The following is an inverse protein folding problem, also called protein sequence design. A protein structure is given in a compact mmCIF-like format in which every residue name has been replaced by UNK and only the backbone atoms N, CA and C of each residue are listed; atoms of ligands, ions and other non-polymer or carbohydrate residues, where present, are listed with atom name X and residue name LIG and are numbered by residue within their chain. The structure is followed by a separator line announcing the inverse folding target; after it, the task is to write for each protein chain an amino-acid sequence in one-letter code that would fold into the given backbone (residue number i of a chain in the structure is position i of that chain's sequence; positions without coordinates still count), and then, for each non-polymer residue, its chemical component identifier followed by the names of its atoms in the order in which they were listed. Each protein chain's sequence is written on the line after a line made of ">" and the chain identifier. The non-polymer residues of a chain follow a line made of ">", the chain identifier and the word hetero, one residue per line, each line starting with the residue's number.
data_IF_782362845354
#
_entry.id   IF_782362845354
#
_cell.length_a   1.000
_cell.length_b   1.000
_cell.length_c   1.000
_cell.angle_alpha   90.00
_cell.angle_beta   90.00
_cell.angle_gamma   90.00
#
_symmetry.space_group_name_H-M   'P 1'
#
loop_
_entity.id
_entity.type
_entity.pdbx_description
1 polymer ?
#
# COMPACT_ATOMS: atom_id res chain seq x y z
N UNK A 1 20.67 0.04 32.68
CA UNK A 1 20.73 1.51 32.13
C UNK A 1 22.05 1.18 30.27
N UNK A 2 23.08 0.89 31.13
CA UNK A 2 24.04 -0.01 29.41
C UNK A 2 23.10 -0.44 28.65
N UNK A 3 22.73 -1.60 28.93
CA UNK A 3 21.87 -2.59 28.17
C UNK A 3 20.90 -1.69 27.23
N UNK A 4 20.17 -0.52 27.90
CA UNK A 4 18.96 0.01 27.55
C UNK A 4 19.69 0.87 26.42
N UNK A 5 20.56 1.55 26.45
CA UNK A 5 21.10 2.34 25.62
C UNK A 5 22.13 1.51 24.70
N UNK A 6 22.76 0.33 24.43
CA UNK A 6 23.22 -0.41 23.35
C UNK A 6 22.28 -0.80 22.70
N UNK A 7 21.13 -1.40 23.02
CA UNK A 7 19.68 -1.86 22.48
C UNK A 7 19.41 -0.82 21.26
N UNK A 8 19.28 0.30 22.37
CA UNK A 8 18.43 1.32 21.48
C UNK A 8 19.38 1.77 20.22
N UNK A 9 20.65 1.92 20.32
CA UNK A 9 21.67 2.31 19.66
C UNK A 9 21.94 1.23 18.55
N UNK A 10 21.55 0.19 18.76
CA UNK A 10 21.55 -1.30 17.93
C UNK A 10 19.79 -1.58 17.17
N UNK A 11 19.43 -0.34 17.31
CA UNK A 11 17.89 -0.43 16.61
C UNK A 11 17.87 0.71 15.78
N UNK A 12 18.25 1.65 16.38
CA UNK A 12 18.27 2.71 15.66
C UNK A 12 19.17 2.73 14.05
N UNK A 13 20.75 1.52 14.29
CA UNK A 13 21.92 1.04 13.56
C UNK A 13 21.00 0.37 12.55
N UNK A 14 20.20 -0.39 13.12
CA UNK A 14 19.73 -1.22 12.41
C UNK A 14 18.51 -1.21 11.54
N UNK A 15 17.94 -0.32 11.83
CA UNK A 15 16.85 0.70 11.31
C UNK A 15 17.87 1.87 10.09
N UNK A 16 18.71 2.56 10.83
CA UNK A 16 19.18 3.19 9.38
C UNK A 16 19.91 2.31 8.76
N UNK A 17 20.77 1.20 8.75
CA UNK A 17 20.92 0.34 7.78
C UNK A 17 19.90 -0.16 6.98
N UNK A 18 19.04 -0.54 7.13
CA UNK A 18 17.50 -0.66 6.29
C UNK A 18 16.79 -0.18 5.72
N UNK A 19 16.64 1.24 6.43
CA UNK A 19 16.80 2.50 5.10
C UNK A 19 17.73 2.84 4.08
N UNK A 20 18.97 2.63 4.52
CA UNK A 20 20.03 3.07 3.22
C UNK A 20 19.64 1.80 2.21
N UNK A 21 19.78 0.52 2.56
CA UNK A 21 19.46 -1.01 1.56
C UNK A 21 18.17 -0.08 0.79
N UNK A 22 17.01 -0.01 1.45
CA UNK A 22 15.75 0.45 0.53
C UNK A 22 16.18 1.22 -0.26
N UNK A 23 16.75 2.66 0.08
CA UNK A 23 17.17 3.58 -0.57
C UNK A 23 17.73 3.71 -2.03
N UNK A 24 19.11 2.29 -1.93
CA UNK A 24 19.97 1.95 -2.73
C UNK A 24 19.15 1.05 -3.55
N UNK A 25 17.91 0.46 -2.86
CA UNK A 25 17.31 -0.62 -3.78
C UNK A 25 16.44 -0.13 -4.70
N UNK A 26 15.43 1.05 -4.39
CA UNK A 26 14.67 1.87 -4.86
C UNK A 26 15.92 2.95 -5.79
N UNK A 27 16.91 3.20 -5.62
CA UNK A 27 17.56 3.83 -6.83
C UNK A 27 18.34 2.82 -7.57
N UNK A 28 18.41 2.11 -7.35
CA UNK A 28 18.69 0.73 -8.67
C UNK A 28 17.54 0.57 -9.29
N UNK A 29 16.25 0.24 -8.89
CA UNK A 29 15.17 0.10 -9.83
C UNK A 29 15.03 1.16 -10.39
N UNK A 30 15.08 2.67 -10.14
CA UNK A 30 14.76 4.11 -10.63
C UNK A 30 16.32 3.63 -12.20
N UNK A 31 17.23 3.53 -11.87
CA UNK A 31 17.89 2.98 -12.97
C UNK A 31 17.84 2.25 -13.70
N UNK A 32 17.39 0.72 -13.14
CA UNK A 32 16.69 0.33 -14.16
C UNK A 32 15.76 0.60 -15.02
N UNK A 33 14.42 1.10 -14.32
CA UNK A 33 13.43 1.36 -14.97
C UNK A 33 14.26 2.74 -16.56
N UNK A 34 15.15 3.17 -16.19
CA UNK A 34 15.81 4.63 -17.32
C UNK A 34 16.31 4.15 -18.38
N UNK A 35 17.04 2.58 -18.17
CA UNK A 35 17.49 1.85 -19.28
C UNK A 35 16.97 1.01 -19.65
N UNK A 36 15.41 0.63 -19.43
CA UNK A 36 15.23 -0.55 -19.71
C UNK A 36 13.27 -0.81 -19.40
N UNK A 37 13.25 1.04 -20.28
CA UNK A 37 11.48 1.53 -19.99
C UNK A 37 10.62 0.46 -20.86
N UNK A 38 11.07 -0.32 -21.70
CA UNK A 38 10.07 -0.69 -22.34
C UNK A 38 10.00 -2.46 -21.70
N UNK A 39 10.82 -2.79 -20.81
CA UNK A 39 10.47 -4.27 -20.27
C UNK A 39 10.13 -3.95 -19.07
N UNK A 40 10.77 -2.69 -17.90
CA UNK A 40 10.34 -1.88 -16.89
C UNK A 40 8.17 -2.16 -17.06
N UNK A 41 8.01 -1.41 -18.03
CA UNK A 41 6.21 -1.15 -18.29
C UNK A 41 5.67 -2.75 -18.28
N UNK A 42 6.48 -3.92 -18.85
CA UNK A 42 5.77 -5.14 -18.74
C UNK A 42 5.60 -5.74 -17.57
N UNK A 43 6.87 -5.50 -16.90
CA UNK A 43 6.90 -5.88 -15.55
C UNK A 43 5.67 -5.19 -14.45
N UNK A 44 6.02 -3.84 -14.63
CA UNK A 44 4.47 -3.14 -14.18
C UNK A 44 3.26 -3.64 -14.24
N UNK A 45 2.65 -3.73 -15.73
CA UNK A 45 1.78 -4.21 -15.78
C UNK A 45 1.50 -5.71 -15.79
N UNK A 46 2.37 -6.40 -15.55
CA UNK A 46 2.69 -7.99 -15.15
C UNK A 46 1.68 -7.88 -13.38
N UNK A 47 2.52 -7.24 -12.68
CA UNK A 47 2.70 -6.84 -11.38
C UNK A 47 1.41 -6.34 -10.97
N UNK A 48 0.38 -5.40 -11.65
CA UNK A 48 -0.80 -4.83 -11.70
C UNK A 48 -1.80 -5.72 -12.20
N UNK A 49 -1.67 -6.71 -12.23
CA UNK A 49 -2.96 -7.96 -13.22
C UNK A 49 -2.76 -9.01 -11.92
N UNK A 50 -1.15 -9.35 -11.93
CA UNK A 50 -1.25 -10.37 -10.24
C UNK A 50 -1.51 -9.43 -8.92
N UNK A 51 -1.23 -8.22 -8.97
CA UNK A 51 -1.96 -7.75 -7.20
C UNK A 51 -3.61 -7.78 -7.28
N UNK A 52 -4.04 -6.95 -8.67
CA UNK A 52 -5.58 -6.93 -8.85
C UNK A 52 -6.19 -8.55 -8.21
N UNK A 53 -5.43 -9.69 -8.55
CA UNK A 53 -5.98 -10.70 -8.79
C UNK A 53 -5.79 -11.10 -7.37
N UNK A 54 -4.71 -10.76 -6.69
CA UNK A 54 -4.31 -11.78 -5.58
C UNK A 54 -5.43 -10.64 -4.72
N UNK A 55 -5.59 -9.38 -4.78
CA UNK A 55 -6.43 -8.54 -4.06
C UNK A 55 -7.98 -8.82 -4.21
N UNK A 56 -8.63 -9.29 -5.39
CA UNK A 56 -9.59 -9.78 -5.25
C UNK A 56 -9.59 -11.44 -4.57
N UNK A 57 -8.75 -12.36 -4.58
CA UNK A 57 -8.74 -13.33 -3.70
C UNK A 57 -9.30 -13.33 -2.39
N UNK A 58 -7.85 -12.57 -2.08
CA UNK A 58 -8.32 -11.95 -0.54
C UNK A 58 -9.62 -11.54 0.35
N UNK A 59 -10.43 -10.82 -1.10
CA UNK A 59 -11.51 -11.03 -0.54
C UNK A 59 -12.73 -12.27 -0.72
N UNK A 60 -12.15 -12.67 -1.67
CA UNK A 60 -13.32 -13.85 -1.66
C UNK A 60 -12.76 -14.93 -0.41
N UNK A 61 -11.75 -15.59 -0.56
CA UNK A 61 -11.14 -16.08 0.68
C UNK A 61 -10.95 -16.14 1.72
N UNK A 62 -10.28 -15.04 1.80
CA UNK A 62 -10.37 -14.31 3.34
C UNK A 62 -11.27 -14.05 4.26
N UNK A 63 -12.71 -13.84 3.33
CA UNK A 63 -13.34 -12.26 3.64
C UNK A 63 -13.11 -11.28 3.91
N UNK A 64 -11.81 -10.74 3.69
CA UNK A 64 -11.37 -9.43 3.60
C UNK A 64 -12.57 -8.20 3.16
N UNK A 65 -12.62 -7.54 3.98
CA UNK A 65 -14.07 -6.52 4.31
C UNK A 65 -13.47 -5.80 2.40
N UNK A 66 -14.81 -6.02 1.56
CA UNK A 66 -14.30 -5.79 0.47
C UNK A 66 -14.79 -3.91 0.39
N UNK A 67 -15.04 -3.16 1.46
CA UNK A 67 -15.29 -1.91 1.52
C UNK A 67 -14.00 -0.75 1.45
N UNK A 68 -13.35 -1.33 2.52
CA UNK A 68 -12.03 -0.95 2.58
C UNK A 68 -11.00 -0.99 1.45
N UNK A 69 -11.03 -1.69 0.49
CA UNK A 69 -10.31 -2.29 -0.68
C UNK A 69 -11.07 -1.82 -1.84
N UNK A 70 -12.29 -0.78 -2.02
CA UNK A 70 -12.70 -0.79 -2.89
C UNK A 70 -11.88 0.63 -3.64
N UNK A 71 -11.47 2.00 -2.74
CA UNK A 71 -10.86 2.67 -3.74
C UNK A 71 -9.71 2.25 -4.31
N UNK A 72 -9.08 0.86 -3.72
CA UNK A 72 -7.96 0.60 -4.48
C UNK A 72 -8.36 -0.52 -5.79
N UNK A 73 -9.25 -0.83 -5.62
CA UNK A 73 -9.62 -1.57 -6.80
C UNK A 73 -9.86 -0.49 -7.72
N UNK A 74 -11.16 0.63 -7.60
CA UNK A 74 -11.14 1.33 -8.48
C UNK A 74 -9.85 2.38 -9.09
N UNK A 75 -8.97 2.30 -8.37
CA UNK A 75 -7.76 2.88 -8.80
C UNK A 75 -7.06 1.76 -9.67
N UNK A 76 -7.27 0.83 -10.13
CA UNK A 76 -6.72 -0.71 -10.49
C UNK A 76 -6.74 -0.58 -12.29
N UNK A 77 -8.22 0.76 -13.03
CA UNK A 77 -7.92 0.85 -14.39
C UNK A 77 -6.87 2.35 -14.70
N UNK A 78 -6.92 3.04 -13.53
CA UNK A 78 -5.98 3.76 -13.84
C UNK A 78 -4.80 4.18 -13.75
N UNK A 79 -4.06 3.14 -13.11
CA UNK A 79 -2.97 2.34 -13.14
C UNK A 79 -2.83 1.83 -14.90
N UNK A 80 -3.88 1.13 -14.77
CA UNK A 80 -3.56 0.71 -15.62
C UNK A 80 -3.46 1.46 -17.28
N UNK A 81 -4.04 2.10 -17.45
CA UNK A 81 -4.49 3.04 -18.58
C UNK A 81 -2.94 4.27 -18.69
N UNK A 82 -2.64 4.27 -17.33
CA UNK A 82 -1.20 5.06 -17.57
C UNK A 82 -0.04 3.96 -17.92
N UNK A 83 0.12 2.82 -17.17
CA UNK A 83 1.06 2.04 -17.68
C UNK A 83 0.98 1.75 -18.99
N UNK A 84 0.05 1.42 -19.67
CA UNK A 84 0.00 0.95 -20.99
C UNK A 84 0.55 1.50 -22.05
N UNK A 85 0.98 3.09 -21.88
CA UNK A 85 1.00 4.28 -22.27
C UNK A 85 2.39 3.77 -23.30
N UNK A 86 3.19 3.74 -24.11
CA UNK A 86 3.78 3.25 -25.08
C UNK A 86 5.01 4.53 -24.60
N UNK A 87 4.87 5.54 -24.31
CA UNK A 87 5.93 5.87 -23.91
C UNK A 87 5.97 6.15 -21.99
N UNK A 88 5.15 5.49 -21.80
CA UNK A 88 5.54 5.17 -20.19
C UNK A 88 7.09 5.23 -19.64
N UNK A 89 8.03 5.33 -19.44
CA UNK A 89 7.57 7.00 -18.12
C UNK A 89 7.61 8.23 -18.93
N UNK A 90 8.33 8.50 -19.76
CA UNK A 90 8.14 10.01 -19.97
C UNK A 90 7.01 10.21 -20.96
N UNK A 91 6.17 9.94 -21.37
CA UNK A 91 4.54 10.18 -21.03
C UNK A 91 4.12 11.62 -21.03
N UNK A 92 4.47 11.72 -19.58
CA UNK A 92 4.03 13.08 -19.37
C UNK A 92 4.74 14.19 -19.62
N UNK A 93 5.67 14.27 -20.45
CA UNK A 93 6.51 15.10 -21.05
C UNK A 93 6.54 15.46 -22.33
N UNK A 94 6.09 15.14 -23.39
CA UNK A 94 5.91 15.03 -24.64
C UNK A 94 5.19 15.99 -25.27
N UNK A 95 3.79 16.00 -24.60
CA UNK A 95 2.46 16.39 -25.23
C UNK A 95 1.58 17.17 -24.29
N UNK A 96 1.23 18.33 -23.90
CA UNK A 96 0.22 18.93 -23.01
C UNK A 96 -0.91 18.88 -23.64
N UNK A 97 -1.30 17.78 -24.70
CA UNK A 97 -2.55 18.12 -25.56
C UNK A 97 -3.00 16.91 -25.74
N UNK A 98 -2.92 15.88 -24.94
CA UNK A 98 -4.10 14.77 -24.45
C UNK A 98 -4.54 14.60 -23.04
N UNK A 99 -5.54 15.48 -22.88
CA UNK A 99 -6.62 14.70 -21.26
C UNK A 99 -6.53 13.86 -20.36
N UNK A 100 -5.76 14.12 -19.65
CA UNK A 100 -5.32 13.05 -18.57
C UNK A 100 -4.99 14.07 -17.79
N UNK A 101 -5.88 15.04 -17.04
CA UNK A 101 -6.20 15.58 -16.05
C UNK A 101 -5.29 15.28 -15.06
N UNK A 102 -4.17 16.46 -14.68
CA UNK A 102 -3.11 16.09 -13.83
C UNK A 102 -3.97 15.70 -12.20
N UNK A 103 -5.44 16.36 -12.31
CA UNK A 103 -5.90 15.69 -10.79
C UNK A 103 -6.15 13.91 -10.74
N UNK A 104 -6.59 13.24 -12.00
CA UNK A 104 -6.49 11.69 -12.23
C UNK A 104 -5.51 10.83 -11.83
N UNK A 105 -4.36 12.03 -12.25
CA UNK A 105 -2.79 11.60 -11.78
C UNK A 105 -2.78 11.40 -10.09
N UNK A 106 -3.13 12.24 -9.80
CA UNK A 106 -2.60 12.86 -8.31
C UNK A 106 -3.87 11.71 -7.89
N UNK A 107 -5.19 11.57 -7.94
CA UNK A 107 -5.92 10.74 -7.33
C UNK A 107 -5.74 9.15 -7.63
N UNK A 108 -4.77 9.23 -8.75
CA UNK A 108 -4.54 7.56 -8.37
C UNK A 108 -3.46 6.84 -7.95
N UNK A 109 -2.53 8.14 -7.22
CA UNK A 109 -0.93 7.88 -6.90
C UNK A 109 -1.04 7.87 -5.92
N UNK A 110 -2.03 8.96 -4.89
CA UNK A 110 -1.91 9.31 -3.79
C UNK A 110 -3.44 9.29 -2.84
N UNK A 111 -3.99 9.80 -3.60
CA UNK A 111 -5.89 9.96 -3.06
C UNK A 111 -6.94 8.76 -2.48
N UNK A 112 -6.83 7.93 -3.95
CA UNK A 112 -7.23 6.48 -3.89
C UNK A 112 -6.44 5.19 -2.79
N UNK A 113 -5.07 5.41 -3.01
CA UNK A 113 -4.01 4.51 -2.14
C UNK A 113 -4.22 4.96 -0.68
N UNK A 114 -4.21 6.23 -0.61
CA UNK A 114 -4.33 6.85 1.09
C UNK A 114 -5.84 6.51 1.73
N UNK A 115 -6.95 6.64 0.96
CA UNK A 115 -8.16 6.75 1.11
C UNK A 115 -8.44 5.23 1.49
N UNK A 116 -7.78 3.98 0.52
CA UNK A 116 -7.91 2.83 0.98
C UNK A 116 -6.68 2.37 2.23
N UNK A 117 -6.07 3.13 2.83
CA UNK A 117 -5.18 3.30 3.45
C UNK A 117 -5.33 3.09 5.09
N UNK A 118 -6.03 4.43 4.23
CA UNK A 118 -6.97 5.05 6.07
C UNK A 118 -8.30 4.04 6.57
N UNK A 119 -8.97 3.69 5.37
CA UNK A 119 -10.56 2.87 5.43
C UNK A 119 -9.54 1.43 6.06
N UNK A 120 -8.61 0.87 5.49
CA UNK A 120 -8.40 -0.55 6.01
C UNK A 120 -7.54 -0.22 7.84
N UNK A 121 -7.33 0.52 7.97
CA UNK A 121 -6.58 0.66 9.29
C UNK A 121 -7.66 0.98 10.10
N UNK A 122 -8.54 1.93 9.97
CA UNK A 122 -10.14 2.05 10.40
C UNK A 122 -10.85 0.89 10.95
N UNK A 123 -10.70 0.08 10.25
CA UNK A 123 -11.74 -0.92 10.07
C UNK A 123 -10.74 -2.16 10.77
N UNK A 124 -9.45 -2.46 10.52
CA UNK A 124 -8.80 -2.94 11.83
C UNK A 124 -8.81 -2.62 12.98
N UNK A 125 -8.91 -1.33 13.64
CA UNK A 125 -8.78 -0.88 14.63
C UNK A 125 -10.26 -0.95 14.91
N UNK A 126 -11.26 -0.94 14.61
CA UNK A 126 -12.73 -1.33 14.94
C UNK A 126 -13.02 -2.85 15.08
N UNK A 127 -12.30 -3.78 14.24
CA UNK A 127 -12.37 -5.14 14.40
C UNK A 127 -11.62 -5.92 15.83
N UNK A 128 -10.47 -4.99 16.24
CA UNK A 128 -9.59 -5.19 16.71
C UNK A 128 -10.22 -5.08 18.27
N UNK A 129 -10.94 -4.14 18.11
CA UNK A 129 -11.41 -3.36 19.44
C UNK A 129 -12.64 -4.48 19.94
N UNK A 130 -13.67 -4.57 18.92
CA UNK A 130 -14.46 -5.54 18.56
C UNK A 130 -14.07 -7.21 19.29
N UNK A 131 -13.15 -7.55 18.81
CA UNK A 131 -12.32 -8.84 19.02
C UNK A 131 -11.79 -8.61 20.45
N UNK A 132 -11.51 -7.49 21.19
CA UNK A 132 -11.00 -7.16 22.43
C UNK A 132 -12.20 -7.15 23.67
N UNK A 133 -13.27 -7.09 23.15
CA UNK A 133 -14.59 -6.43 24.10
C UNK A 133 -14.90 -7.68 23.83
N UNK A 134 -15.54 -8.59 23.12
CA UNK A 134 -15.99 -9.82 23.30
C UNK A 134 -14.75 -11.06 24.24
N UNK A 135 -13.70 -10.67 23.38
CA UNK A 135 -12.67 -11.65 24.91
C UNK A 135 -12.96 -11.21 26.14
N UNK A 136 -13.24 -9.81 26.13
CA UNK A 136 -13.35 -9.26 27.92
C UNK A 136 -14.41 -9.59 28.35
N UNK A 137 -15.42 -9.81 27.59
CA UNK A 137 -17.01 -9.91 27.81
C UNK A 137 -17.29 -11.51 28.37
N UNK A 138 -16.94 -12.29 27.71
CA UNK A 138 -16.70 -13.49 27.56
C UNK A 138 -15.86 -14.19 28.62
N UNK A 139 -14.80 -13.98 29.43
CA UNK A 139 -13.60 -14.10 30.28
C UNK A 139 -14.69 -13.40 31.46
N UNK A 140 -14.92 -12.14 31.54
CA UNK A 140 -15.73 -11.56 32.81
C UNK A 140 -17.18 -12.14 33.18
N UNK A 141 -17.65 -12.62 32.19
CA UNK A 141 -19.18 -12.97 32.59
C UNK A 141 -19.94 -12.90 33.91
N UNK A 142 -20.54 -12.36 34.80
CA UNK A 142 -20.74 -12.74 35.91
C UNK A 142 -21.99 -14.02 35.51
N UNK A 143 -21.17 -15.08 36.23
CA UNK A 143 -22.45 -16.06 36.47
C UNK A 143 -23.62 -16.21 37.57
N UNK A 144 -24.76 -16.24 37.08
CA UNK A 144 -25.87 -16.51 38.38
C UNK A 144 -25.41 -17.45 39.17
N UNK A 145 -25.71 -17.45 40.58
CA UNK A 145 -26.09 -18.70 40.85
C UNK A 145 -26.94 -20.11 40.46
N UNK A 146 -25.85 -21.01 40.53
CA UNK A 146 -26.55 -21.81 39.82
C UNK A 146 -26.23 -22.40 38.18
N UNK A 147 -25.13 -21.40 37.99
CA UNK A 147 -24.40 -21.56 35.98
C UNK A 147 -25.30 -20.97 35.17
N UNK A 148 -26.52 -20.44 35.77
CA UNK A 148 -27.06 -19.60 34.89
C UNK A 148 -26.51 -18.26 33.90
N UNK A 149 -26.58 -18.45 32.89
CA UNK A 149 -26.18 -17.14 31.97
C UNK A 149 -27.03 -15.91 32.15
N UNK A 150 -27.09 -14.63 32.54
CA UNK A 150 -27.89 -13.47 32.23
C UNK A 150 -28.59 -13.51 31.25
N UNK A 151 -29.69 -14.03 30.92
CA UNK A 151 -31.07 -13.88 30.33
C UNK A 151 -30.38 -12.21 29.19
N UNK A 152 -30.05 -11.16 29.98
CA UNK A 152 -30.34 -9.76 29.28
C UNK A 152 -28.72 -9.54 28.37
N UNK A 153 -27.84 -10.25 28.82
CA UNK A 153 -26.50 -10.33 28.32
C UNK A 153 -26.29 -10.57 26.78
N UNK A 154 -26.19 -9.57 26.19
CA UNK A 154 -25.46 -8.83 24.77
C UNK A 154 -24.90 -10.77 24.30
N UNK A 155 -25.42 -11.02 22.82
CA UNK A 155 -25.19 -12.50 22.65
C UNK A 155 -23.46 -13.34 22.55
N UNK A 156 -23.07 -14.34 23.02
CA UNK A 156 -21.57 -14.69 22.76
C UNK A 156 -21.48 -14.86 21.36
N UNK A 157 -22.45 -14.47 20.27
CA UNK A 157 -21.83 -15.06 19.17
C UNK A 157 -20.30 -14.04 18.71
N UNK A 158 -19.43 -14.38 18.27
CA UNK A 158 -18.43 -14.12 17.84
C UNK A 158 -18.44 -12.72 16.93
N UNK A 159 -17.73 -11.60 16.63
CA UNK A 159 -17.90 -10.58 15.83
C UNK A 159 -17.88 -11.09 14.44
N UNK A 160 -18.60 -10.95 13.44
CA UNK A 160 -19.02 -11.25 12.14
C UNK A 160 -17.84 -10.42 11.42
N UNK A 161 -16.96 -9.89 11.96
CA UNK A 161 -15.34 -9.77 10.78
C UNK A 161 -14.74 -10.71 11.43
N UNK A 162 -13.79 -11.20 10.76
CA UNK A 162 -12.61 -12.03 11.05
C UNK A 162 -11.55 -11.30 11.91
N UNK A 163 -10.66 -11.88 12.92
CA UNK A 163 -9.85 -11.44 12.99
C UNK A 163 -8.58 -11.17 12.56
N UNK A 164 -7.75 -10.07 11.90
CA UNK A 164 -6.87 -9.88 10.99
C UNK A 164 -5.32 -9.86 12.24
N UNK A 165 -4.61 -10.02 11.91
CA UNK A 165 -3.47 -10.09 12.54
C UNK A 165 -2.84 -8.93 11.70
N UNK A 166 -1.54 -7.87 12.72
CA UNK A 166 -1.21 -6.92 12.26
C UNK A 166 -0.38 -6.96 11.20
N UNK A 167 0.64 -8.04 11.42
CA UNK A 167 1.12 -8.53 9.88
C UNK A 167 0.74 -8.72 8.88
N UNK A 168 -0.64 -9.54 8.78
CA UNK A 168 -1.97 -9.31 7.70
C UNK A 168 -2.26 -7.78 7.06
N UNK A 169 -2.27 -6.99 7.98
CA UNK A 169 -2.35 -5.76 7.38
C UNK A 169 -1.24 -5.00 6.75
N UNK A 170 -0.13 -4.93 7.33
CA UNK A 170 1.15 -4.57 7.15
C UNK A 170 1.14 -5.09 5.80
N UNK A 171 0.85 -6.44 5.34
CA UNK A 171 1.17 -6.84 3.96
C UNK A 171 0.22 -6.76 2.81
N UNK A 172 -1.37 -6.54 3.32
CA UNK A 172 -2.30 -5.81 2.42
C UNK A 172 -1.61 -4.59 2.33
N UNK A 173 -1.69 -3.48 3.37
CA UNK A 173 -1.23 -2.40 2.86
C UNK A 173 0.34 -2.57 1.91
N UNK A 174 1.15 -3.01 1.94
CA UNK A 174 2.69 -3.07 1.11
C UNK A 174 2.22 -3.33 -0.14
N UNK A 175 2.07 -4.39 -0.26
CA UNK A 175 1.62 -5.67 -1.05
C UNK A 175 0.36 -4.92 -2.09
N UNK A 176 -1.21 -4.73 -1.84
CA UNK A 176 -1.93 -4.54 -2.97
C UNK A 176 -1.96 -2.86 -2.30
N UNK A 177 -2.20 -2.37 -1.78
CA UNK A 177 -2.17 -0.67 -1.52
C UNK A 177 -1.12 0.27 -1.92
N UNK A 178 0.15 -0.12 -1.75
CA UNK A 178 1.11 1.21 -2.19
C UNK A 178 2.48 0.48 -3.08
N UNK A 179 2.12 -1.08 -3.35
CA UNK A 179 3.00 -1.24 -4.47
C UNK A 179 3.31 -0.30 -5.82
N UNK A 180 1.94 -0.22 -6.64
CA UNK A 180 1.70 0.13 -7.80
C UNK A 180 1.63 1.52 -8.06
N UNK A 181 1.17 2.66 -6.70
CA UNK A 181 1.47 3.33 -6.69
C UNK A 181 3.19 4.02 -6.08
N UNK A 182 3.97 3.33 -5.55
CA UNK A 182 5.17 3.52 -5.32
C UNK A 182 5.65 3.41 -6.80
N UNK A 183 6.13 2.17 -7.29
CA UNK A 183 6.47 1.80 -9.06
C UNK A 183 6.70 2.92 -9.81
N UNK A 184 4.94 3.28 -9.97
CA UNK A 184 4.64 4.42 -10.60
C UNK A 184 5.42 5.82 -10.10
N UNK A 185 5.53 6.13 -9.11
CA UNK A 185 6.61 7.24 -8.87
C UNK A 185 7.48 7.27 -9.14
N UNK A 186 8.16 5.90 -8.54
CA UNK A 186 9.91 5.77 -9.11
C UNK A 186 9.84 6.36 -10.10
N UNK A 187 8.88 5.95 -11.46
CA UNK A 187 9.14 5.60 -13.11
C UNK A 187 8.33 7.02 -12.84
N UNK A 188 8.04 8.26 -12.73
CA UNK A 188 7.79 9.70 -12.70
C UNK A 188 8.92 10.47 -12.08
N UNK A 189 10.03 10.08 -11.04
CA UNK A 189 11.25 10.41 -10.61
C UNK A 189 12.34 10.26 -11.47
N UNK A 190 12.25 9.11 -12.29
CA UNK A 190 13.70 8.52 -12.85
C UNK A 190 13.33 9.22 -14.46
N UNK A 191 11.90 9.73 -15.00
CA UNK A 191 12.29 10.27 -16.02
C UNK A 191 12.17 11.89 -15.53
N UNK A 192 11.51 12.64 -14.78
CA UNK A 192 11.98 14.32 -14.24
C UNK A 192 13.46 14.07 -14.28
N UNK A 193 14.32 13.60 -13.87
CA UNK A 193 15.60 13.28 -13.66
C UNK A 193 16.54 13.58 -14.71
N UNK A 194 16.55 12.43 -15.93
CA UNK A 194 16.34 12.62 -17.31
C UNK A 194 16.39 13.40 -18.02
N UNK A 195 15.04 14.35 -17.54
CA UNK A 195 15.21 15.84 -18.56
C UNK A 195 15.97 16.19 -18.24
N UNK A 196 16.12 16.64 -16.76
CA UNK A 196 17.30 17.34 -15.91
C UNK A 196 19.11 17.33 -16.31
N UNK A 197 19.08 16.01 -16.84
CA UNK A 197 20.24 16.09 -17.43
C UNK A 197 20.30 16.53 -19.15
N UNK A 198 19.54 16.26 -19.60
CA UNK A 198 19.22 16.77 -20.99
C UNK A 198 18.97 18.38 -21.57
N UNK A 199 18.22 18.59 -20.36
CA UNK A 199 18.14 20.49 -20.60
C UNK A 199 19.62 20.91 -19.92
N UNK A 200 20.39 20.50 -18.62
CA UNK A 200 21.92 20.80 -18.50
C UNK A 200 22.60 20.73 -20.20
N UNK A 201 22.52 19.53 -20.65
CA UNK A 201 24.07 19.39 -21.60
C UNK A 201 23.36 20.37 -22.92
N UNK A 202 22.61 20.91 -22.94
CA UNK A 202 21.78 21.80 -23.77
C UNK A 202 22.30 23.43 -23.72
N UNK A 203 22.35 23.74 -22.78
CA UNK A 203 22.74 24.87 -21.80
C UNK A 203 24.02 25.41 -21.67
N UNK A 204 25.25 24.06 -21.51
CA UNK A 204 26.24 24.22 -21.29
C UNK A 204 27.08 24.17 -22.83
N UNK A 205 26.73 23.64 -24.20
CA UNK A 205 27.25 23.39 -25.15
C UNK A 205 26.95 24.35 -25.95
N UNK A 206 26.47 26.10 -25.64
CA UNK A 206 26.55 26.97 -25.86
C UNK A 206 27.47 28.12 -25.54
#
# INVERSE_FOLDING_TARGET
>A
MLLNILTAFFIAAAAATLLICLALGLLSLSQYIECHAARARRYGLGALYLLTVIQILLVIIDNVPFLPLLPNLISAPLHYTALSHPDWPFSFTRTPSRTTWPWMSLLSLILLPLASHIYVVRHHTLTLHAWHQHRYDTLHRPKLPGGRLDWDVKSTDPPTAGEMTNLQVCAVLALCVWTIPVYRLLGRIAAAEWRGYIGRQREGGR
#
